data_IF_318238943699
#
_entry.id   IF_318238943699
#
_cell.length_a   1.000
_cell.length_b   1.000
_cell.length_c   1.000
_cell.angle_alpha   90.00
_cell.angle_beta   90.00
_cell.angle_gamma   90.00
#
_symmetry.space_group_name_H-M   'P 1'
#
loop_
_entity.id
_entity.type
_entity.pdbx_description
1 polymer ?
#
# COMPACT_ATOMS: atom_id res chain seq x y z
N UNK A 1 -7.51 3.59 -35.55
CA UNK A 1 -7.38 2.72 -34.32
C UNK A 1 -6.60 3.30 -33.10
N UNK A 2 -5.18 3.88 -33.59
CA UNK A 2 -4.58 5.06 -32.32
C UNK A 2 -5.46 5.87 -32.60
N UNK A 3 -6.36 7.03 -32.74
CA UNK A 3 -7.53 8.18 -32.32
C UNK A 3 -8.15 7.15 -31.27
N UNK A 4 -8.97 5.87 -31.63
CA UNK A 4 -9.42 6.09 -30.27
C UNK A 4 -9.12 4.80 -29.03
N UNK A 5 -7.76 4.91 -29.37
CA UNK A 5 -7.13 4.70 -28.05
C UNK A 5 -6.07 5.61 -27.15
N UNK A 6 -6.29 6.76 -27.88
CA UNK A 6 -5.97 7.89 -27.88
C UNK A 6 -6.80 8.63 -27.13
N UNK A 7 -8.34 8.30 -27.92
CA UNK A 7 -9.28 8.62 -26.67
C UNK A 7 -9.80 7.87 -25.73
N UNK A 8 -9.21 7.21 -25.34
CA UNK A 8 -9.73 6.12 -24.16
C UNK A 8 -8.66 6.58 -23.20
N UNK A 9 -7.49 6.76 -23.23
CA UNK A 9 -6.67 7.78 -23.04
C UNK A 9 -6.87 8.71 -22.19
N UNK A 10 -7.04 8.61 -20.68
CA UNK A 10 -7.10 9.58 -19.61
C UNK A 10 -8.90 9.55 -19.29
N UNK A 11 -9.77 9.02 -19.38
CA UNK A 11 -11.25 9.03 -19.19
C UNK A 11 -11.33 8.69 -17.68
N UNK A 12 -10.51 8.54 -16.40
CA UNK A 12 -10.72 7.97 -15.35
C UNK A 12 -10.99 9.80 -15.02
N UNK A 13 -11.68 9.81 -14.43
CA UNK A 13 -11.97 11.17 -13.60
C UNK A 13 -11.77 10.76 -11.69
N UNK A 14 -11.45 11.78 -11.61
CA UNK A 14 -11.59 12.34 -9.77
C UNK A 14 -13.20 12.13 -9.32
N UNK A 15 -14.35 12.73 -10.15
CA UNK A 15 -15.57 12.78 -10.03
C UNK A 15 -16.36 11.44 -9.64
N UNK A 16 -17.19 11.87 -8.57
CA UNK A 16 -17.59 10.46 -8.01
C UNK A 16 -18.30 9.91 -9.68
N UNK A 17 -18.09 8.53 -9.52
CA UNK A 17 -18.75 7.62 -10.82
C UNK A 17 -20.42 7.66 -10.50
N UNK A 18 -20.89 7.25 -11.72
CA UNK A 18 -22.37 6.95 -11.58
C UNK A 18 -23.06 5.83 -10.80
N UNK A 19 -24.09 5.54 -10.35
CA UNK A 19 -24.82 4.67 -9.61
C UNK A 19 -24.09 3.00 -10.60
N UNK A 20 -24.34 3.33 -11.79
CA UNK A 20 -24.29 2.25 -12.90
C UNK A 20 -22.81 1.35 -12.85
N UNK A 21 -22.09 2.21 -12.45
CA UNK A 21 -20.83 1.55 -11.96
C UNK A 21 -20.36 0.61 -10.98
N UNK A 22 -21.39 0.65 -9.97
CA UNK A 22 -21.09 -0.14 -9.13
C UNK A 22 -21.43 -1.54 -9.42
N UNK A 23 -20.34 -2.04 -10.24
CA UNK A 23 -20.08 -3.67 -10.98
C UNK A 23 -19.21 -4.78 -9.58
N UNK A 24 -18.69 -4.17 -8.47
CA UNK A 24 -17.89 -5.19 -7.71
C UNK A 24 -19.21 -5.84 -6.84
N UNK A 25 -20.12 -7.24 -6.71
CA UNK A 25 -20.38 -8.12 -5.82
C UNK A 25 -19.21 -8.41 -4.71
N UNK A 26 -19.86 -9.44 -3.40
CA UNK A 26 -18.83 -9.82 -2.57
C UNK A 26 -18.16 -10.50 -3.19
N UNK A 27 -17.83 -11.81 -4.33
CA UNK A 27 -16.89 -12.30 -4.73
C UNK A 27 -15.82 -11.79 -5.34
N UNK A 28 -16.83 -10.87 -6.22
CA UNK A 28 -15.61 -9.43 -6.49
C UNK A 28 -14.36 -9.03 -6.28
N UNK A 29 -14.83 -8.48 -5.13
CA UNK A 29 -14.48 -7.55 -3.95
C UNK A 29 -13.20 -8.75 -3.57
N UNK A 30 -13.89 -9.51 -3.12
CA UNK A 30 -12.98 -11.10 -2.48
C UNK A 30 -11.70 -10.84 -3.91
N UNK A 31 -11.70 -11.38 -5.15
CA UNK A 31 -10.68 -11.63 -5.98
C UNK A 31 -10.18 -10.30 -6.28
N UNK A 32 -10.18 -9.20 -6.27
CA UNK A 32 -9.72 -7.93 -6.19
C UNK A 32 -8.53 -7.88 -5.39
N UNK A 33 -9.17 -7.81 -4.19
CA UNK A 33 -8.36 -7.94 -2.74
C UNK A 33 -6.95 -8.96 -2.88
N UNK A 34 -7.60 -10.15 -3.53
CA UNK A 34 -6.51 -11.50 -3.32
C UNK A 34 -6.06 -11.07 -4.17
N UNK A 35 -6.07 -10.73 -5.85
CA UNK A 35 -4.99 -10.64 -5.96
C UNK A 35 -4.26 -9.10 -6.46
N UNK A 36 -5.02 -8.30 -5.95
CA UNK A 36 -4.01 -7.01 -5.59
C UNK A 36 -2.78 -7.29 -4.41
N UNK A 37 -2.94 -8.35 -3.88
CA UNK A 37 -2.18 -8.51 -2.49
C UNK A 37 -1.02 -9.48 -2.72
N UNK A 38 -2.26 -10.53 -3.56
CA UNK A 38 -0.95 -11.83 -3.87
C UNK A 38 0.57 -11.77 -4.98
N UNK A 39 1.28 -11.05 -4.52
CA UNK A 39 2.47 -10.47 -5.22
C UNK A 39 3.37 -10.57 -4.66
N UNK A 40 5.11 -11.11 -5.13
CA UNK A 40 6.13 -10.75 -4.90
C UNK A 40 6.40 -10.43 -3.86
N UNK A 41 6.43 -8.95 -4.25
CA UNK A 41 6.39 -8.40 -2.78
C UNK A 41 5.88 -8.33 -1.50
N UNK A 42 4.86 -8.72 -1.21
CA UNK A 42 4.13 -9.68 -0.29
C UNK A 42 4.92 -10.68 0.09
N UNK A 43 5.32 -11.80 -0.72
CA UNK A 43 5.92 -13.22 -0.28
C UNK A 43 7.76 -12.46 -0.13
N UNK A 44 8.60 -11.53 -0.19
CA UNK A 44 9.63 -11.25 -0.04
C UNK A 44 9.42 -10.32 1.27
N UNK A 45 8.33 -9.70 1.53
CA UNK A 45 8.10 -9.25 2.67
C UNK A 45 8.69 -10.07 4.20
N UNK A 46 7.65 -10.94 3.58
CA UNK A 46 7.82 -12.51 4.53
C UNK A 46 9.07 -13.10 5.10
N UNK A 47 10.37 -12.90 3.75
CA UNK A 47 11.47 -13.45 4.19
C UNK A 47 11.95 -12.74 4.69
N UNK A 48 11.82 -11.56 5.14
CA UNK A 48 12.78 -10.75 6.02
C UNK A 48 12.43 -11.05 7.84
N UNK A 49 11.26 -12.10 7.76
CA UNK A 49 11.56 -12.43 9.05
C UNK A 49 12.17 -13.60 10.08
N UNK A 50 12.55 -14.37 9.19
CA UNK A 50 13.43 -15.47 9.57
C UNK A 50 14.82 -15.35 8.94
N UNK A 51 16.07 -15.32 9.78
CA UNK A 51 15.90 -15.47 11.24
C UNK A 51 15.78 -15.01 12.49
N UNK A 52 15.58 -14.08 12.06
CA UNK A 52 15.66 -12.73 13.41
C UNK A 52 13.92 -13.18 14.33
N UNK A 53 13.35 -13.82 13.98
CA UNK A 53 12.13 -14.53 14.73
C UNK A 53 12.26 -16.09 14.19
N UNK A 54 11.11 -16.70 15.41
CA UNK A 54 11.20 -18.57 14.82
C UNK A 54 9.84 -17.73 14.21
N UNK A 55 9.78 -19.47 13.44
CA UNK A 55 8.94 -20.09 12.07
C UNK A 55 7.61 -19.22 12.73
N UNK A 56 6.80 -20.05 14.12
CA UNK A 56 5.80 -20.16 14.32
C UNK A 56 5.17 -18.13 14.48
N UNK A 57 6.49 -18.00 15.23
CA UNK A 57 6.00 -16.62 15.56
C UNK A 57 5.84 -15.80 14.42
N UNK A 58 6.56 -15.87 13.19
CA UNK A 58 6.25 -15.23 12.26
C UNK A 58 4.96 -15.56 11.88
N UNK A 59 4.65 -16.72 11.59
CA UNK A 59 2.84 -16.92 11.01
C UNK A 59 2.18 -16.31 11.64
N UNK A 60 2.33 -16.68 12.89
CA UNK A 60 1.24 -15.82 14.61
C UNK A 60 1.06 -14.25 14.30
N UNK A 61 2.14 -14.00 13.52
CA UNK A 61 2.14 -12.18 13.89
C UNK A 61 1.92 -12.26 12.02
N UNK A 62 1.83 -12.69 10.87
CA UNK A 62 1.46 -12.61 9.74
C UNK A 62 -0.07 -12.47 9.78
N UNK A 63 -0.65 -13.32 10.52
CA UNK A 63 -2.10 -13.39 11.10
C UNK A 63 -2.75 -12.64 11.76
N UNK A 64 -1.99 -11.73 13.09
CA UNK A 64 -2.35 -11.19 13.62
C UNK A 64 -2.69 -9.83 13.44
N UNK A 65 -1.57 -9.38 12.62
CA UNK A 65 -0.92 -7.85 12.01
C UNK A 65 -1.82 -7.86 10.65
N UNK A 66 -1.73 -8.46 9.87
CA UNK A 66 -2.69 -8.54 8.55
C UNK A 66 -4.34 -8.13 9.04
N UNK A 67 -4.84 -9.19 10.00
CA UNK A 67 -6.15 -8.36 10.47
C UNK A 67 -6.36 -7.07 11.10
N UNK A 68 -5.45 -6.74 11.83
CA UNK A 68 -5.32 -5.51 12.26
C UNK A 68 -5.49 -4.38 11.32
N UNK A 69 -4.28 -4.60 10.51
CA UNK A 69 -3.99 -3.57 9.06
C UNK A 69 -5.11 -3.13 8.02
N UNK A 70 -5.78 -4.73 7.99
CA UNK A 70 -6.74 -4.68 7.13
C UNK A 70 -8.16 -4.38 7.89
N UNK A 71 -8.54 -4.49 9.15
CA UNK A 71 -9.44 -3.06 9.67
C UNK A 71 -9.28 -2.07 8.74
N UNK A 72 -8.17 -1.15 9.11
CA UNK A 72 -8.31 0.35 8.83
C UNK A 72 -8.30 0.53 7.06
N UNK A 73 -8.10 -0.59 6.43
CA UNK A 73 -8.08 -0.81 5.11
C UNK A 73 -9.21 -0.63 4.72
N UNK A 74 -10.24 -1.68 5.21
CA UNK A 74 -11.84 -1.94 4.94
C UNK A 74 -12.41 -0.54 5.46
N UNK A 75 -11.94 -0.06 6.84
CA UNK A 75 -12.65 0.67 6.87
C UNK A 75 -12.75 2.18 5.92
N UNK A 76 -11.53 2.63 5.50
CA UNK A 76 -11.50 3.41 4.54
C UNK A 76 -12.11 3.14 3.46
N UNK A 77 -11.74 2.10 2.97
CA UNK A 77 -12.62 1.58 1.88
C UNK A 77 -14.14 1.90 1.48
N UNK A 78 -14.79 1.54 2.59
CA UNK A 78 -15.60 1.88 3.32
C UNK A 78 -16.35 3.09 2.57
N UNK A 79 -15.20 3.98 2.87
CA UNK A 79 -16.00 5.67 2.90
C UNK A 79 -15.64 5.64 1.40
N UNK A 80 -15.12 4.76 0.20
CA UNK A 80 -15.23 4.78 -0.72
C UNK A 80 -16.34 4.60 -1.29
N UNK A 81 -16.73 3.38 -0.40
CA UNK A 81 -18.11 2.66 -1.54
C UNK A 81 -19.38 3.65 -0.79
N UNK A 82 -19.21 4.31 0.09
CA UNK A 82 -20.35 5.78 0.25
C UNK A 82 -20.31 6.66 -0.38
N UNK A 83 -19.23 7.26 -0.71
CA UNK A 83 -19.13 8.94 -1.09
C UNK A 83 -18.49 8.31 -2.64
N UNK A 84 -18.24 7.70 -3.44
CA UNK A 84 -17.75 7.12 -4.36
C UNK A 84 -16.30 7.80 -4.86
N UNK A 85 -15.75 8.33 -3.68
CA UNK A 85 -14.19 9.22 -4.35
C UNK A 85 -13.21 8.46 -3.83
N UNK A 86 -12.53 8.90 -4.70
CA UNK A 86 -10.73 8.31 -4.59
C UNK A 86 -10.20 8.49 -3.03
N UNK A 87 -9.12 7.33 -2.58
CA UNK A 87 -8.72 7.79 -0.98
C UNK A 87 -8.45 8.84 -0.72
N UNK A 88 -7.45 9.37 -1.93
CA UNK A 88 -6.30 10.66 -1.67
C UNK A 88 -7.76 11.66 -1.76
N UNK A 89 -8.41 12.04 -2.31
CA UNK A 89 -9.45 12.88 -2.86
C UNK A 89 -10.19 12.78 -1.11
N UNK A 90 -10.24 11.89 -0.74
CA UNK A 90 -11.07 11.83 0.83
C UNK A 90 -10.28 12.13 2.16
N UNK A 91 -9.24 12.29 1.71
CA UNK A 91 -8.68 13.09 2.77
C UNK A 91 -8.63 14.31 3.10
N UNK A 92 -8.97 15.05 1.44
CA UNK A 92 -9.57 16.78 1.81
C UNK A 92 -10.78 16.89 2.47
N UNK A 93 -11.50 15.86 3.41
CA UNK A 93 -12.73 15.79 4.09
C UNK A 93 -11.81 16.30 5.55
N UNK A 94 -11.20 15.46 5.97
CA UNK A 94 -10.64 15.64 7.64
C UNK A 94 -9.39 16.30 7.29
N UNK A 95 -8.00 16.63 6.38
CA UNK A 95 -7.43 17.53 6.34
C UNK A 95 -7.69 19.00 5.38
N UNK A 96 -8.72 19.05 4.88
CA UNK A 96 -9.20 20.38 4.39
C UNK A 96 -8.61 20.17 2.79
N UNK A 97 -9.27 21.07 2.03
CA UNK A 97 -9.16 20.83 0.71
C UNK A 97 -7.75 21.33 0.14
N UNK A 98 -6.99 21.72 0.55
CA UNK A 98 -5.57 22.49 0.38
C UNK A 98 -4.51 21.41 1.58
N UNK A 99 -5.05 20.99 2.27
CA UNK A 99 -4.54 20.44 2.99
C UNK A 99 -4.23 18.70 2.92
N UNK A 100 -5.01 18.18 2.07
CA UNK A 100 -5.47 16.95 1.67
C UNK A 100 -4.36 16.88 0.50
N UNK A 101 -4.10 17.42 0.10
CA UNK A 101 -3.05 17.67 -1.23
C UNK A 101 -1.69 17.15 -0.38
N UNK A 102 -1.23 16.81 0.92
CA UNK A 102 -0.03 16.47 1.19
C UNK A 102 -0.02 15.32 1.35
N UNK A 103 -1.04 14.65 2.16
CA UNK A 103 -1.17 12.96 1.37
C UNK A 103 -1.43 12.71 0.30
N UNK A 104 -1.76 13.33 -0.79
CA UNK A 104 -1.64 12.75 -1.93
C UNK A 104 0.21 13.39 -2.90
N UNK A 105 0.78 14.14 -2.16
CA UNK A 105 2.51 14.19 -2.86
C UNK A 105 2.72 13.13 -1.98
N UNK A 106 3.03 13.24 -0.68
CA UNK A 106 2.82 11.38 -0.11
C UNK A 106 3.41 10.56 -0.70
N UNK A 107 1.84 9.97 -0.86
CA UNK A 107 1.04 9.18 -1.69
C UNK A 107 2.22 8.39 -3.14
N UNK A 108 2.58 9.43 -4.19
CA UNK A 108 3.16 9.77 -5.46
C UNK A 108 4.44 8.86 -4.77
N UNK A 109 5.16 9.93 -4.06
CA UNK A 109 6.49 9.50 -3.70
C UNK A 109 6.24 8.19 -3.05
N UNK A 110 5.64 7.67 -2.19
CA UNK A 110 5.33 5.99 -2.02
C UNK A 110 5.78 5.19 -3.22
N UNK A 111 4.21 5.37 -4.06
CA UNK A 111 4.23 4.98 -4.88
C UNK A 111 5.17 4.83 -6.10
N UNK A 112 6.32 5.89 -6.25
CA UNK A 112 7.38 5.90 -6.65
C UNK A 112 8.44 4.72 -6.57
N UNK A 113 8.39 5.36 -5.01
CA UNK A 113 9.56 3.87 -3.87
C UNK A 113 9.23 2.69 -4.68
N UNK A 114 7.97 2.17 -4.78
CA UNK A 114 7.26 0.60 -4.73
C UNK A 114 7.56 0.51 -6.57
N UNK A 115 7.31 1.79 -6.72
CA UNK A 115 7.78 1.29 -8.51
C UNK A 115 9.06 0.60 -8.93
N UNK A 116 10.42 2.03 -7.99
CA UNK A 116 11.90 1.56 -8.23
C UNK A 116 11.92 0.58 -7.72
N UNK A 117 11.29 -0.62 -6.78
CA UNK A 117 11.51 -1.80 -5.79
C UNK A 117 11.31 -3.06 -7.22
N UNK A 118 9.43 -2.91 -7.43
CA UNK A 118 8.77 -3.90 -8.53
C UNK A 118 10.08 -3.87 -9.97
N UNK A 119 10.55 -2.36 -10.47
CA UNK A 119 11.32 -2.54 -11.38
C UNK A 119 12.42 -3.04 -11.30
N UNK A 120 13.23 -3.23 -10.24
CA UNK A 120 14.88 -3.83 -9.81
C UNK A 120 14.32 -5.39 -9.79
N UNK A 121 13.17 -5.86 -9.07
CA UNK A 121 13.42 -7.13 -8.75
C UNK A 121 12.67 -8.24 -10.55
N UNK A 122 11.82 -6.92 -11.07
CA UNK A 122 11.79 -7.63 -12.29
C UNK A 122 13.45 -7.94 -13.61
N UNK A 123 14.12 -6.41 -12.97
CA UNK A 123 15.43 -7.06 -14.01
C UNK A 123 16.24 -8.26 -13.25
N UNK A 124 16.01 -8.43 -11.80
CA UNK A 124 16.88 -9.52 -11.25
C UNK A 124 16.38 -10.96 -11.92
N UNK A 125 15.23 -11.08 -11.79
CA UNK A 125 14.39 -12.21 -12.49
C UNK A 125 15.19 -12.58 -13.86
N UNK A 126 14.74 -10.95 -14.87
CA UNK A 126 15.01 -11.51 -15.64
C UNK A 126 16.73 -11.80 -15.88
N UNK A 127 17.57 -10.65 -15.36
CA UNK A 127 18.89 -11.28 -15.36
C UNK A 127 19.33 -12.86 -15.35
N UNK A 128 18.85 -13.43 -14.04
CA UNK A 128 18.79 -14.86 -13.64
C UNK A 128 18.90 -15.47 -15.11
N UNK A 129 16.92 -15.08 -15.50
CA UNK A 129 16.54 -16.12 -16.52
C UNK A 129 17.73 -15.91 -17.56
N UNK A 130 18.58 -15.10 -18.25
CA UNK A 130 18.77 -14.68 -19.14
C UNK A 130 20.41 -15.03 -18.97
N UNK A 131 21.00 -15.46 -17.47
CA UNK A 131 22.65 -15.39 -17.29
C UNK A 131 22.65 -16.76 -17.01
N UNK A 132 21.58 -17.79 -16.53
CA UNK A 132 21.67 -19.00 -16.44
C UNK A 132 22.01 -19.76 -17.90
N UNK A 133 20.96 -19.35 -19.29
CA UNK A 133 20.75 -19.56 -20.10
C UNK A 133 21.91 -19.17 -21.03
N UNK A 134 22.34 -18.35 -21.11
CA UNK A 134 23.78 -17.09 -21.96
C UNK A 134 24.88 -17.69 -21.79
N UNK A 135 24.87 -17.34 -20.54
CA UNK A 135 26.19 -16.20 -19.48
C UNK A 135 26.31 -15.02 -19.23
N UNK A 136 25.23 -14.03 -20.25
CA UNK A 136 25.32 -13.09 -20.79
C UNK A 136 24.65 -12.56 -18.89
N UNK A 137 25.25 -10.99 -18.30
CA UNK A 137 24.55 -10.82 -16.57
C UNK A 137 24.60 -8.89 -16.92
N UNK A 138 23.34 -8.79 -17.09
CA UNK A 138 23.36 -7.18 -17.01
C UNK A 138 21.97 -6.53 -15.73
N UNK A 139 21.94 -6.63 -14.74
CA UNK A 139 20.99 -6.29 -14.04
C UNK A 139 20.32 -4.94 -14.84
N UNK A 140 21.02 -3.61 -14.35
CA UNK A 140 20.85 -2.67 -15.21
C UNK A 140 20.03 -2.45 -16.50
N UNK A 141 20.57 -3.09 -17.36
CA UNK A 141 19.95 -3.55 -18.62
C UNK A 141 18.33 -3.83 -18.22
N UNK A 142 18.39 -5.32 -17.75
CA UNK A 142 17.40 -5.43 -17.52
C UNK A 142 15.80 -4.96 -17.01
N UNK A 143 16.43 -4.15 -16.03
CA UNK A 143 15.67 -2.72 -14.96
C UNK A 143 15.60 -2.10 -15.26
N UNK A 144 16.10 -1.45 -16.65
CA UNK A 144 15.58 -0.41 -17.77
C UNK A 144 14.97 -0.98 -18.77
N UNK A 145 14.70 -1.96 -19.53
CA UNK A 145 14.21 -2.74 -20.29
C UNK A 145 12.38 -3.14 -19.69
N UNK A 146 12.57 -3.62 -18.28
CA UNK A 146 11.17 -3.79 -17.60
C UNK A 146 10.52 -3.19 -17.93
N UNK A 147 11.02 -1.53 -16.90
CA UNK A 147 10.33 -0.79 -16.62
C UNK A 147 10.15 0.52 -17.62
N UNK A 148 10.64 0.17 -18.72
CA UNK A 148 9.94 0.83 -20.00
C UNK A 148 8.74 0.15 -21.03
N UNK A 149 8.79 -1.10 -20.38
CA UNK A 149 7.60 -2.07 -20.94
C UNK A 149 6.48 -1.55 -19.89
N UNK A 150 6.98 -1.43 -18.65
CA UNK A 150 5.66 -1.31 -17.73
C UNK A 150 5.50 0.56 -17.58
N UNK A 151 6.14 1.35 -18.08
CA UNK A 151 5.66 3.04 -18.31
C UNK A 151 5.09 2.38 -19.71
N UNK A 152 5.23 2.28 -20.57
CA UNK A 152 4.91 1.92 -21.90
C UNK A 152 2.88 0.92 -21.90
N UNK A 153 3.09 -0.01 -21.61
CA UNK A 153 1.73 -0.56 -20.34
C UNK A 153 0.83 0.08 -19.99
N UNK A 154 1.41 0.91 -18.74
CA UNK A 154 0.56 2.08 -18.28
C UNK A 154 0.04 3.33 -18.86
N UNK A 155 0.50 3.60 -20.24
CA UNK A 155 -0.22 4.55 -21.37
C UNK A 155 -1.10 3.96 -21.69
N UNK A 156 -1.48 2.48 -22.01
CA UNK A 156 -3.07 1.94 -22.37
C UNK A 156 -4.00 1.67 -21.16
N UNK A 157 -3.72 2.21 -20.27
CA UNK A 157 -4.53 2.35 -19.00
C UNK A 157 -5.11 0.97 -18.24
N UNK A 158 -6.51 1.47 -17.49
CA UNK A 158 -6.53 0.50 -16.55
C UNK A 158 -7.26 -0.77 -16.77
N UNK A 159 -7.69 -0.62 -18.13
CA UNK A 159 -8.69 -2.00 -18.97
C UNK A 159 -7.91 -3.29 -19.02
N UNK A 160 -6.44 -3.28 -19.69
CA UNK A 160 -5.67 -4.02 -19.87
C UNK A 160 -5.21 -4.99 -18.62
N UNK A 161 -5.08 -4.20 -17.77
CA UNK A 161 -4.37 -5.03 -16.35
C UNK A 161 -5.45 -5.85 -15.24
N UNK A 162 -6.93 -5.04 -15.17
CA UNK A 162 -7.61 -5.63 -14.54
C UNK A 162 -7.91 -7.11 -15.30
N UNK A 163 -7.86 -8.05 -16.63
CA UNK A 163 -7.84 -8.75 -16.87
C UNK A 163 -6.69 -9.87 -16.75
N UNK A 164 -5.43 -9.12 -16.51
CA UNK A 164 -4.43 -9.93 -16.33
C UNK A 164 -3.99 -10.52 -15.02
N UNK A 165 -4.49 -9.58 -13.90
CA UNK A 165 -4.03 -9.72 -12.44
C UNK A 165 -4.56 -11.10 -11.92
N UNK A 166 -5.78 -11.32 -12.04
CA UNK A 166 -6.81 -12.47 -11.72
C UNK A 166 -5.65 -13.79 -11.92
N UNK A 167 -5.16 -14.28 -13.42
CA UNK A 167 -4.39 -14.76 -13.83
C UNK A 167 -3.05 -14.91 -13.56
N UNK A 168 -2.46 -13.70 -13.04
CA UNK A 168 -1.08 -13.54 -12.38
C UNK A 168 -1.56 -14.27 -10.84
N UNK A 169 -2.43 -14.01 -9.80
CA UNK A 169 -2.75 -14.67 -8.43
C UNK A 169 -2.50 -15.67 -8.59
N UNK A 170 -4.00 -16.30 -9.86
CA UNK A 170 -3.61 -18.00 -9.81
C UNK A 170 -2.35 -18.35 -10.21
N UNK A 171 -1.46 -17.72 -10.90
CA UNK A 171 -0.29 -18.86 -10.83
C UNK A 171 0.66 -18.50 -9.83
N UNK A 172 0.22 -16.95 -8.93
CA UNK A 172 1.01 -17.14 -7.12
C UNK A 172 0.64 -17.87 -6.82
N UNK A 173 -0.46 -18.59 -6.54
CA UNK A 173 -1.34 -19.43 -5.87
C UNK A 173 -0.60 -20.98 -6.26
N UNK A 174 -0.55 -21.12 -7.39
CA UNK A 174 0.06 -22.41 -8.05
C UNK A 174 1.78 -22.34 -7.39
N UNK A 175 2.16 -21.53 -7.77
CA UNK A 175 3.89 -21.18 -6.94
C UNK A 175 3.82 -21.39 -5.47
N UNK A 176 2.38 -20.97 -4.45
CA UNK A 176 2.82 -20.68 -3.06
C UNK A 176 2.64 -22.87 -3.07
N UNK A 177 1.38 -23.35 -3.93
CA UNK A 177 1.75 -24.89 -3.80
C UNK A 177 2.92 -25.69 -3.39
N UNK A 178 3.23 -24.99 -5.06
CA UNK A 178 4.16 -25.70 -5.59
C UNK A 178 5.99 -25.65 -3.99
N UNK A 179 5.99 -24.42 -3.64
CA UNK A 179 6.86 -24.20 -2.76
C UNK A 179 7.03 -24.76 -1.43
N UNK A 180 5.15 -24.74 -1.03
CA UNK A 180 5.27 -25.28 -0.46
C UNK A 180 5.48 -26.68 -0.10
N UNK A 181 4.72 -27.34 -0.75
CA UNK A 181 4.88 -28.77 -1.42
C UNK A 181 6.44 -29.43 -1.51
N UNK A 182 7.64 -28.89 -1.87
CA UNK A 182 8.98 -28.68 -2.33
C UNK A 182 9.68 -28.74 -0.95
N UNK A 183 9.01 -27.83 0.15
CA UNK A 183 9.63 -26.97 1.45
C UNK A 183 9.08 -28.35 2.45
N UNK A 184 8.08 -28.83 2.50
CA UNK A 184 7.27 -29.54 3.62
C UNK A 184 7.91 -31.06 3.25
N UNK A 185 8.05 -31.47 1.81
CA UNK A 185 8.07 -33.30 1.34
C UNK A 185 10.02 -33.13 1.96
N UNK A 186 10.55 -31.48 1.74
CA UNK A 186 11.90 -31.59 2.15
C UNK A 186 12.35 -32.41 3.68
N UNK A 187 11.60 -31.58 4.50
CA UNK A 187 11.79 -31.25 5.89
C UNK A 187 10.32 -31.02 6.59
N UNK A 188 10.36 -31.71 7.26
CA UNK A 188 9.03 -31.55 8.48
C UNK A 188 8.50 -30.62 8.97
N UNK A 189 7.33 -30.23 9.01
CA UNK A 189 7.00 -29.13 10.06
C UNK A 189 7.44 -29.20 11.00
N UNK A 190 7.82 -30.12 12.16
CA UNK A 190 8.65 -30.05 13.19
C UNK A 190 10.27 -29.69 12.97
N UNK A 191 10.84 -29.64 11.81
CA UNK A 191 11.86 -28.84 11.69
C UNK A 191 12.37 -27.42 11.41
N UNK A 192 10.60 -27.10 10.74
CA UNK A 192 10.53 -25.68 10.44
C UNK A 192 9.77 -24.97 11.96
N UNK A 193 9.43 -25.55 12.99
CA UNK A 193 8.84 -25.12 14.14
C UNK A 193 9.90 -24.95 14.90
N UNK A 194 11.44 -25.93 14.86
CA UNK A 194 12.81 -25.89 15.68
C UNK A 194 13.58 -25.12 15.23
N UNK A 195 13.48 -24.20 14.41
CA UNK A 195 14.16 -23.06 13.70
C UNK A 195 14.37 -21.74 15.45
N UNK A 196 15.40 -21.67 15.82
CA UNK A 196 15.30 -20.61 16.68
C UNK A 196 15.68 -19.29 16.31
N UNK A 197 14.93 -18.12 16.63
CA UNK A 197 14.79 -17.39 16.33
C UNK A 197 16.63 -16.47 16.54
N UNK A 198 17.11 -15.75 15.92
CA UNK A 198 18.63 -14.81 15.86
C UNK A 198 18.29 -13.56 16.56
N UNK A 199 17.88 -13.02 17.81
CA UNK A 199 17.51 -11.61 17.37
C UNK A 199 19.10 -10.59 16.88
N UNK A 200 19.92 -11.28 17.01
CA UNK A 200 21.24 -10.48 16.19
C UNK A 200 21.10 -10.00 14.77
N UNK A 201 20.41 -10.72 14.19
CA UNK A 201 19.87 -11.16 12.94
C UNK A 201 18.99 -9.55 12.57
N UNK A 202 18.56 -8.78 13.77
CA UNK A 202 17.96 -7.35 13.84
C UNK A 202 16.45 -7.08 13.65
N UNK A 203 15.50 -8.37 13.10
CA UNK A 203 14.22 -8.60 12.85
C UNK A 203 14.24 -9.15 14.34
N UNK A 204 13.11 -7.85 14.99
CA UNK A 204 12.33 -8.43 16.53
C UNK A 204 10.88 -8.48 16.11
N UNK A 205 10.18 -9.26 17.25
CA UNK A 205 8.18 -9.88 16.82
C UNK A 205 7.64 -8.25 17.07
N UNK A 206 7.69 -7.30 17.46
CA UNK A 206 7.60 -5.98 17.07
C UNK A 206 7.92 -5.39 15.96
N UNK A 207 8.89 -5.35 15.45
CA UNK A 207 9.34 -4.72 14.13
C UNK A 207 8.41 -5.73 13.14
N UNK A 208 8.47 -6.98 13.53
CA UNK A 208 8.05 -7.86 12.09
C UNK A 208 6.61 -7.49 12.34
N UNK A 209 5.48 -7.31 13.66
CA UNK A 209 4.13 -6.85 13.73
C UNK A 209 4.36 -5.73 13.02
N UNK A 210 5.20 -4.26 13.08
CA UNK A 210 4.89 -3.04 12.29
C UNK A 210 4.86 -3.22 11.01
N UNK A 211 5.49 -4.42 10.25
CA UNK A 211 6.09 -4.76 8.96
C UNK A 211 4.84 -4.98 8.59
N UNK A 212 3.91 -6.04 9.13
CA UNK A 212 2.56 -6.48 8.75
C UNK A 212 1.87 -5.77 8.27
N UNK A 213 1.32 -5.10 9.31
CA UNK A 213 0.31 -3.79 9.65
C UNK A 213 0.95 -2.37 8.24
N UNK A 214 1.96 -1.98 8.51
CA UNK A 214 2.06 -1.15 7.66
C UNK A 214 2.00 -1.54 5.95
N UNK A 215 2.30 -2.95 5.85
CA UNK A 215 2.11 -3.69 4.36
C UNK A 215 0.52 -3.34 4.51
N UNK A 216 -0.14 -3.33 5.24
CA UNK A 216 -2.10 -3.45 4.84
C UNK A 216 -1.83 -1.83 4.56
N UNK A 217 -1.18 -0.94 5.43
CA UNK A 217 -1.79 0.44 5.56
C UNK A 217 -1.03 1.31 4.11
N UNK A 218 0.08 0.75 3.16
CA UNK A 218 0.48 1.13 2.30
C UNK A 218 -1.03 1.06 1.22
N UNK A 219 -1.32 -0.19 1.54
CA UNK A 219 -2.39 -0.57 0.32
C UNK A 219 -3.42 0.27 0.86
N UNK A 220 -3.65 0.52 1.85
CA UNK A 220 -5.00 1.75 2.17
C UNK A 220 -4.68 2.73 1.43
N UNK A 221 -3.86 3.34 1.00
CA UNK A 221 -4.01 4.50 0.01
C UNK A 221 -4.87 4.52 -1.79
N UNK A 222 -5.28 3.38 -1.37
CA UNK A 222 -5.94 2.60 -2.96
C UNK A 222 -6.89 1.84 -2.55
N UNK A 223 -7.36 2.20 -1.31
CA UNK A 223 -8.53 1.20 -1.13
C UNK A 223 -9.91 2.22 -1.48
N UNK A 224 -10.18 2.87 -1.21
CA UNK A 224 -11.41 3.54 -1.56
C UNK A 224 -11.61 3.79 -3.51
N UNK A 225 -10.00 3.80 -3.83
CA UNK A 225 -10.12 3.71 -5.13
C UNK A 225 -10.79 2.15 -5.69
N UNK A 226 -10.71 1.06 -5.23
CA UNK A 226 -11.08 -0.24 -5.30
C UNK A 226 -12.19 -0.47 -4.90
N UNK A 227 -12.92 -0.08 -3.45
CA UNK A 227 -14.42 -0.13 -3.19
C UNK A 227 -15.15 0.60 -3.34
N UNK A 228 -14.95 1.88 -3.87
CA UNK A 228 -15.96 2.88 -4.41
C UNK A 228 -16.92 2.10 -5.68
N UNK A 229 -16.72 0.78 -6.27
CA UNK A 229 -17.41 0.35 -6.98
C UNK A 229 -17.67 -1.10 -6.59
N UNK A 230 -17.87 -0.68 -5.52
CA UNK A 230 -18.28 -2.14 -4.38
C UNK A 230 -19.97 -2.17 -4.34
N UNK A 231 -20.90 -3.22 -4.84
CA UNK A 231 -22.54 -3.15 -4.66
C UNK A 231 -23.12 -2.94 -3.15
N UNK A 232 -22.29 -2.86 -2.56
CA UNK A 232 -22.51 -3.19 -0.91
C UNK A 232 -21.56 -2.40 0.27
N UNK A 233 -22.24 -1.84 0.81
CA UNK A 233 -21.25 -1.73 2.21
C UNK A 233 -20.55 -2.59 2.88
N UNK A 234 -21.01 -3.64 2.88
CA UNK A 234 -20.73 -4.95 4.12
C UNK A 234 -19.95 -5.78 2.77
N UNK A 235 -20.44 -6.10 1.64
CA UNK A 235 -19.72 -6.40 0.95
C UNK A 235 -18.72 -5.65 0.28
N UNK A 236 -18.59 -4.69 0.79
CA UNK A 236 -16.47 -3.83 0.51
C UNK A 236 -16.21 -4.19 1.80
N UNK A 237 -16.83 -4.17 3.02
CA UNK A 237 -15.87 -4.53 4.05
C UNK A 237 -15.27 -5.92 4.04
N UNK A 238 -16.31 -7.13 4.40
CA UNK A 238 -15.98 -7.99 4.51
C UNK A 238 -15.70 -8.74 3.12
N UNK A 239 -15.39 -7.99 2.01
CA UNK A 239 -14.55 -8.45 0.67
C UNK A 239 -13.32 -8.37 0.85
N UNK A 240 -13.48 -7.15 1.20
CA UNK A 240 -11.84 -6.91 1.58
C UNK A 240 -11.06 -7.55 2.87
N UNK A 241 -11.62 -7.63 3.59
CA UNK A 241 -11.24 -8.43 5.18
C UNK A 241 -10.36 -9.38 4.34
N UNK A 242 -11.57 -10.81 3.53
CA UNK A 242 -11.37 -11.76 3.35
C UNK A 242 -10.75 -12.31 2.35
N UNK A 243 -10.03 -10.87 1.16
CA UNK A 243 -9.61 -11.39 0.13
C UNK A 243 -8.02 -10.83 0.59
N UNK A 244 -8.34 -9.85 1.23
CA UNK A 244 -6.85 -9.27 1.59
C UNK A 244 -6.13 -9.89 2.80
N UNK A 245 -6.84 -10.62 3.78
CA UNK A 245 -6.28 -11.20 4.88
C UNK A 245 -5.65 -12.34 4.21
N UNK A 246 -6.49 -13.47 2.83
CA UNK A 246 -6.12 -14.34 2.31
C UNK A 246 -4.67 -14.45 1.82
N UNK A 247 -5.03 -13.42 0.51
CA UNK A 247 -3.75 -13.08 0.03
C UNK A 247 -2.25 -13.02 0.64
N UNK A 248 -2.11 -12.08 1.99
CA UNK A 248 -1.25 -11.41 2.37
C UNK A 248 -1.11 -12.99 3.54
N UNK A 249 -1.78 -13.31 4.02
CA UNK A 249 -1.40 -14.76 4.70
C UNK A 249 -0.67 -15.84 4.14
N UNK A 250 -1.18 -15.96 2.48
CA UNK A 250 -0.54 -16.96 1.62
C UNK A 250 0.89 -16.54 1.37
N UNK A 251 1.04 -14.89 0.83
CA UNK A 251 2.05 -14.81 0.11
C UNK A 251 3.25 -14.83 1.60
N UNK A 252 2.98 -13.87 2.55
CA UNK A 252 4.00 -13.85 3.44
C UNK A 252 4.73 -15.80 4.21
N UNK A 253 3.28 -15.93 4.27
CA UNK A 253 4.05 -17.06 5.18
C UNK A 253 4.86 -18.04 3.67
N UNK A 254 4.23 -17.60 2.63
CA UNK A 254 5.13 -18.27 1.60
C UNK A 254 6.35 -17.80 1.41
N UNK A 255 7.14 -16.45 1.80
CA UNK A 255 8.04 -15.99 2.15
C UNK A 255 8.81 -16.56 2.92
N UNK A 256 8.60 -16.39 4.36
CA UNK A 256 8.99 -17.49 5.56
C UNK A 256 9.14 -18.82 5.34
N UNK A 257 8.43 -19.21 4.70
CA UNK A 257 8.59 -20.69 3.98
C UNK A 257 10.12 -20.92 3.50
N UNK A 258 10.20 -19.98 2.37
CA UNK A 258 11.08 -20.15 1.48
C UNK A 258 12.46 -19.43 2.49
N UNK A 259 12.76 -18.55 3.13
CA UNK A 259 14.08 -18.03 3.99
C UNK A 259 13.99 -19.29 4.74
N UNK A 260 13.09 -20.13 5.49
CA UNK A 260 13.42 -20.87 6.42
C UNK A 260 13.87 -22.25 5.98
N UNK A 261 13.39 -22.50 4.89
CA UNK A 261 13.91 -24.01 4.06
C UNK A 261 15.09 -23.74 2.96
N UNK A 262 15.80 -22.44 2.50
CA UNK A 262 16.97 -22.01 2.87
C UNK A 262 18.18 -22.28 4.08
N UNK A 263 17.49 -21.59 5.09
CA UNK A 263 18.06 -21.48 6.23
C UNK A 263 18.80 -22.89 6.73
N UNK A 264 17.01 -24.25 6.84
CA UNK A 264 17.55 -25.48 7.03
C UNK A 264 18.83 -26.27 6.21
N UNK A 265 18.45 -25.98 4.77
CA UNK A 265 19.67 -25.91 3.35
C UNK A 265 20.74 -25.41 4.29
N UNK A 266 21.55 -25.05 5.31
CA UNK A 266 22.60 -24.12 5.40
C UNK A 266 22.82 -23.06 3.96
N UNK A 267 21.69 -22.12 3.54
CA UNK A 267 21.97 -21.19 2.90
C UNK A 267 21.98 -20.02 3.60
N UNK A 268 22.66 -18.99 3.37
CA UNK A 268 22.43 -17.61 4.16
C UNK A 268 20.96 -17.07 3.23
N UNK A 269 19.94 -16.50 4.69
CA UNK A 269 19.18 -15.37 3.99
C UNK A 269 19.48 -14.05 3.81
N UNK A 270 19.29 -13.42 2.90
CA UNK A 270 19.37 -12.15 2.23
C UNK A 270 18.46 -11.33 2.01
N UNK A 271 18.02 -10.75 3.22
CA UNK A 271 17.04 -10.07 3.19
C UNK A 271 15.42 -9.89 2.33
N UNK A 272 15.27 -8.76 1.88
CA UNK A 272 14.59 -8.54 0.46
C UNK A 272 15.09 -8.93 -0.66
N UNK A 273 15.42 -10.51 -0.88
CA UNK A 273 16.30 -10.87 -2.28
C UNK A 273 15.09 -11.75 -2.52
N UNK A 274 14.76 -11.85 -3.92
CA UNK A 274 14.25 -12.63 -4.89
C UNK A 274 15.12 -13.15 -4.83
N UNK A 275 16.74 -13.49 -5.00
CA UNK A 275 17.36 -14.72 -4.95
C UNK A 275 16.70 -16.07 -3.98
N UNK A 276 16.64 -15.69 -3.08
CA UNK A 276 16.05 -16.57 -2.11
C UNK A 276 15.18 -17.50 -2.76
N UNK A 277 14.22 -17.33 -3.78
CA UNK A 277 13.28 -17.93 -4.43
C UNK A 277 14.04 -18.31 -5.72
N UNK A 278 14.70 -17.57 -6.40
CA UNK A 278 15.08 -18.01 -7.65
C UNK A 278 16.48 -19.32 -7.72
N UNK A 279 17.52 -19.60 -6.83
CA UNK A 279 18.08 -19.60 -6.56
C UNK A 279 17.72 -21.43 -6.06
N UNK A 280 16.37 -21.50 -4.87
CA UNK A 280 15.92 -22.54 -4.20
C UNK A 280 14.82 -23.13 -5.32
N UNK A 281 14.32 -21.92 -6.33
CA UNK A 281 12.99 -22.97 -6.76
C UNK A 281 13.01 -22.86 -8.44
N UNK A 282 14.29 -22.06 -8.73
CA UNK A 282 15.05 -22.77 -10.22
C UNK A 282 14.20 -20.74 -11.22
N UNK A 283 14.19 -21.25 -12.18
CA UNK A 283 13.54 -20.42 -13.82
C UNK A 283 12.08 -20.04 -13.51
N UNK A 284 10.98 -21.88 -13.03
CA UNK A 284 9.54 -21.39 -12.85
C UNK A 284 9.44 -20.20 -11.43
N UNK A 285 10.45 -20.14 -10.46
CA UNK A 285 10.14 -18.69 -9.45
C UNK A 285 10.38 -17.71 -10.28
N UNK A 286 11.85 -17.42 -11.49
CA UNK A 286 11.43 -16.54 -12.06
C UNK A 286 10.85 -16.11 -12.78
N UNK A 287 10.80 -16.74 -13.54
CA UNK A 287 8.98 -16.50 -14.15
C UNK A 287 8.56 -15.66 -13.87
N UNK A 288 7.58 -16.17 -12.49
CA UNK A 288 6.23 -15.68 -11.62
C UNK A 288 6.97 -14.45 -10.92
N UNK A 289 8.16 -14.73 -10.62
CA UNK A 289 8.38 -12.60 -10.01
C UNK A 289 8.67 -11.96 -10.88
N UNK A 290 8.97 -12.56 -12.26
CA UNK A 290 8.71 -11.61 -13.43
C UNK A 290 7.66 -10.68 -13.74
N UNK A 291 6.66 -12.04 -13.71
CA UNK A 291 5.11 -11.64 -14.31
C UNK A 291 4.19 -10.76 -12.69
N UNK A 292 4.75 -11.45 -11.84
CA UNK A 292 3.86 -10.48 -10.85
C UNK A 292 4.16 -9.69 -10.63
N UNK A 293 5.38 -8.65 -11.05
CA UNK A 293 5.87 -7.42 -10.51
C UNK A 293 5.82 -6.64 -11.52
N UNK A 294 5.50 -7.14 -13.21
CA UNK A 294 5.77 -5.98 -13.83
C UNK A 294 4.02 -6.28 -13.75
N UNK A 295 3.06 -6.98 -13.84
CA UNK A 295 1.72 -6.29 -14.10
C UNK A 295 1.41 -5.45 -12.36
N UNK A 296 1.61 -5.77 -11.48
CA UNK A 296 1.90 -4.73 -10.51
C UNK A 296 2.41 -3.37 -10.27
N UNK A 297 3.37 -3.42 -11.10
CA UNK A 297 4.13 -1.91 -10.77
C UNK A 297 3.17 -1.36 -12.40
N UNK A 298 3.02 -1.88 -13.11
CA UNK A 298 2.29 -1.17 -14.16
C UNK A 298 1.00 -0.42 -13.51
N UNK A 299 -0.03 -0.77 -12.74
CA UNK A 299 -1.09 -0.81 -11.44
C UNK A 299 -0.36 0.58 -10.99
N UNK A 300 0.97 0.48 -10.19
CA UNK A 300 1.28 1.64 -9.53
C UNK A 300 2.01 2.86 -10.22
N UNK A 301 2.76 2.55 -11.73
CA UNK A 301 2.92 3.83 -12.29
C UNK A 301 1.72 4.18 -12.82
N UNK A 302 0.18 3.65 -13.03
CA UNK A 302 -1.05 4.12 -13.39
C UNK A 302 -1.21 5.20 -12.15
N UNK A 303 -1.00 4.75 -11.38
CA UNK A 303 -1.60 4.91 -9.94
C UNK A 303 -1.01 6.35 -9.33
N UNK A 304 0.45 6.47 -9.96
CA UNK A 304 1.68 7.66 -9.46
C UNK A 304 0.89 8.90 -10.92
N UNK A 305 0.69 8.28 -12.17
CA UNK A 305 -0.30 9.57 -12.85
C UNK A 305 -1.30 10.05 -12.46
N UNK A 306 -2.08 9.04 -11.95
CA UNK A 306 -3.58 9.26 -11.40
C UNK A 306 -3.62 10.19 -10.52
N UNK A 307 -2.56 9.89 -9.89
CA UNK A 307 -2.36 10.56 -7.99
C UNK A 307 -1.44 12.41 -8.57
N UNK A 308 -1.04 12.34 -9.57
CA UNK A 308 -0.38 13.58 -9.80
C UNK A 308 -1.52 14.55 -10.38
N UNK A 309 -2.62 13.68 -11.42
CA UNK A 309 -3.37 14.52 -12.27
C UNK A 309 -4.79 14.95 -10.93
N UNK A 310 -4.43 14.18 -9.86
CA UNK A 310 -5.51 14.97 -8.73
C UNK A 310 -4.76 16.15 -8.04
N UNK A 311 -3.12 16.28 -8.22
CA UNK A 311 -2.70 17.22 -7.63
C UNK A 311 -2.99 18.63 -8.74
N UNK A 312 -3.01 18.11 -9.88
CA UNK A 312 -3.04 19.23 -10.98
C UNK A 312 -3.74 18.43 -11.80
N UNK A 313 -4.88 18.85 -12.22
CA UNK A 313 -6.26 18.43 -12.87
C UNK A 313 -5.81 18.75 -14.35
N UNK A 314 -5.35 20.19 -14.48
CA UNK A 314 -4.93 20.90 -15.45
C UNK A 314 -3.88 20.05 -16.94
N UNK A 315 -3.24 19.21 -15.75
CA UNK A 315 -1.93 18.54 -16.45
C UNK A 315 -2.09 17.34 -18.04
N UNK A 316 -1.90 17.34 -18.60
CA UNK A 316 -1.66 16.62 -19.77
C UNK A 316 -1.60 14.93 -19.45
N UNK A 317 -2.41 13.92 -19.34
CA UNK A 317 -1.95 12.64 -19.09
C UNK A 317 -0.74 11.84 -19.75
N UNK A 318 -0.81 11.97 -20.76
CA UNK A 318 0.71 11.37 -21.57
C UNK A 318 1.81 12.21 -21.03
N UNK A 319 2.02 13.32 -21.24
CA UNK A 319 3.16 13.95 -20.85
C UNK A 319 3.74 13.75 -19.30
N UNK A 320 2.42 13.68 -18.38
CA UNK A 320 2.61 12.98 -17.03
C UNK A 320 3.38 11.80 -16.74
N UNK A 321 2.58 10.67 -17.53
CA UNK A 321 2.81 9.58 -17.62
C UNK A 321 4.40 9.57 -17.92
N UNK A 322 4.84 10.24 -19.04
CA UNK A 322 6.37 10.02 -19.61
C UNK A 322 7.11 10.76 -18.32
N UNK A 323 7.19 11.85 -18.10
CA UNK A 323 7.75 12.48 -17.44
C UNK A 323 8.27 11.56 -15.87
N UNK A 324 7.19 11.24 -15.14
CA UNK A 324 7.08 10.38 -14.09
C UNK A 324 7.25 8.51 -14.30
N UNK A 325 7.56 8.46 -16.17
CA UNK A 325 7.84 6.96 -16.27
C UNK A 325 9.31 7.40 -16.59
N UNK A 326 10.02 8.25 -16.71
CA UNK A 326 11.49 8.58 -17.35
C UNK A 326 11.85 8.72 -15.82
N UNK A 327 11.34 9.06 -14.51
CA UNK A 327 11.91 9.43 -13.19
C UNK A 327 11.84 8.12 -12.42
N UNK A 328 10.90 7.36 -12.86
CA UNK A 328 10.51 6.06 -12.48
C UNK A 328 11.89 5.07 -12.69
N UNK A 329 11.84 5.20 -14.32
CA UNK A 329 13.05 4.85 -14.91
C UNK A 329 14.69 4.60 -13.97
N UNK A 330 14.76 5.99 -14.16
CA UNK A 330 16.25 6.26 -13.12
C UNK A 330 16.24 6.03 -12.11
N UNK A 331 15.55 6.39 -11.36
CA UNK A 331 15.07 5.87 -10.15
C UNK A 331 15.29 3.99 -9.96
N UNK A 332 14.83 3.27 -10.54
CA UNK A 332 14.93 2.07 -10.53
C UNK A 332 16.87 1.30 -10.63
N UNK A 333 17.23 1.96 -11.14
CA UNK A 333 18.77 2.27 -11.08
C UNK A 333 19.13 1.96 -9.75
N UNK A 334 18.78 2.75 -9.10
CA UNK A 334 19.50 2.48 -7.63
C UNK A 334 19.21 1.33 -6.83
N UNK A 335 20.43 0.16 -6.81
CA UNK A 335 19.87 -1.24 -6.46
C UNK A 335 20.15 -1.09 -4.77
N UNK A 336 20.96 -0.47 -4.07
CA UNK A 336 20.62 0.04 -2.91
C UNK A 336 18.69 0.54 -1.89
N UNK A 337 17.69 0.45 -2.80
CA UNK A 337 16.46 0.54 -2.60
C UNK A 337 15.99 -1.16 -1.75
N UNK A 338 16.14 -1.62 -2.22
CA UNK A 338 16.47 -3.29 -1.78
C UNK A 338 17.32 -3.52 -0.39
N UNK A 339 18.10 -3.11 -0.19
CA UNK A 339 18.88 -2.95 1.71
C UNK A 339 17.83 -2.14 2.14
N UNK A 340 17.43 -1.45 1.94
CA UNK A 340 16.75 -0.30 2.66
C UNK A 340 14.95 -0.36 2.45
N UNK A 341 15.00 -1.50 2.10
CA UNK A 341 13.33 -2.02 2.00
C UNK A 341 12.48 -2.25 3.31
N UNK A 342 13.33 -2.12 4.25
CA UNK A 342 12.75 -2.34 5.31
C UNK A 342 12.46 -0.88 6.24
N UNK A 343 13.46 0.04 5.85
CA UNK A 343 13.29 1.58 6.09
C UNK A 343 12.29 1.97 5.30
N UNK A 344 11.62 2.05 4.08
CA UNK A 344 11.01 2.53 3.23
C UNK A 344 9.44 1.90 3.69
N UNK A 345 9.42 0.78 4.22
CA UNK A 345 8.01 0.21 4.04
C UNK A 345 7.87 0.98 5.97
N UNK A 346 8.87 0.90 6.94
CA UNK A 346 8.40 1.36 8.37
C UNK A 346 7.89 3.04 8.00
N UNK A 347 8.89 3.30 6.86
CA UNK A 347 8.75 5.20 6.27
C UNK A 347 7.21 5.18 5.84
N UNK A 348 6.69 4.22 5.13
CA UNK A 348 5.32 4.54 5.00
C UNK A 348 4.13 4.14 6.05
N UNK A 349 4.44 3.88 7.05
CA UNK A 349 3.84 3.47 8.31
C UNK A 349 3.97 4.70 8.91
N UNK A 350 5.12 5.17 9.08
CA UNK A 350 5.27 6.49 9.91
C UNK A 350 4.33 7.89 9.68
N UNK A 351 4.48 7.88 8.22
CA UNK A 351 3.71 8.82 7.66
C UNK A 351 1.86 8.59 7.39
N UNK A 352 1.74 7.44 7.06
CA UNK A 352 -0.04 7.06 6.56
C UNK A 352 -0.71 6.68 7.91
N UNK A 353 0.41 5.96 9.07
CA UNK A 353 -0.71 5.85 9.99
C UNK A 353 -1.39 6.82 10.71
N UNK A 354 -0.53 7.82 10.92
CA UNK A 354 -1.34 9.07 11.37
C UNK A 354 -2.74 9.60 10.27
N UNK A 355 -2.42 9.71 9.18
CA UNK A 355 -3.42 9.92 8.10
C UNK A 355 -4.78 9.26 8.32
N UNK A 356 -4.63 8.12 8.00
CA UNK A 356 -5.66 7.46 8.32
C UNK A 356 -6.29 6.99 9.54
N UNK A 357 -5.26 7.25 10.62
CA UNK A 357 -6.50 7.53 12.40
C UNK A 357 -7.03 8.93 11.99
N UNK A 358 -6.56 9.67 11.90
CA UNK A 358 -7.24 11.15 11.70
C UNK A 358 -8.43 11.00 10.46
N UNK A 359 -8.47 10.48 9.27
CA UNK A 359 -9.32 10.27 8.66
C UNK A 359 -10.64 9.41 9.46
N UNK A 360 -10.27 8.06 9.76
CA UNK A 360 -11.46 7.34 10.16
C UNK A 360 -12.23 8.31 11.69
N UNK A 361 -11.48 8.90 12.42
CA UNK A 361 -11.94 9.74 13.44
C UNK A 361 -12.69 10.63 12.79
N UNK A 362 -12.50 11.51 11.65
CA UNK A 362 -13.18 12.56 11.09
C UNK A 362 -14.31 12.18 10.50
N UNK A 363 -14.19 11.11 10.22
CA UNK A 363 -15.83 10.75 9.28
C UNK A 363 -16.28 9.68 10.39
N UNK A 364 -16.30 8.45 11.01
CA UNK A 364 -16.87 8.18 11.58
C UNK A 364 -17.47 8.65 12.86
N UNK A 365 -16.51 9.76 13.66
CA UNK A 365 -16.92 10.07 14.71
C UNK A 365 -17.44 11.39 14.76
N UNK A 366 -16.49 12.59 14.29
CA UNK A 366 -16.81 14.23 14.06
C UNK A 366 -17.70 14.59 12.72
N UNK A 367 -18.26 13.46 11.74
CA UNK A 367 -18.73 13.78 10.82
C UNK A 367 -20.18 12.59 10.57
N UNK A 368 -20.16 11.49 11.57
CA UNK A 368 -21.00 10.53 11.52
C UNK A 368 -21.27 9.70 10.66
N UNK A 369 -20.01 9.27 9.97
CA UNK A 369 -20.28 8.74 8.09
C UNK A 369 -20.46 9.23 7.69
N UNK A 370 -21.06 10.66 7.13
CA UNK A 370 -21.35 11.37 6.28
C UNK A 370 -20.03 12.55 5.85
N UNK A 371 -19.82 12.16 4.48
CA UNK A 371 -19.35 13.27 3.61
C UNK A 371 -20.22 13.66 2.67
N UNK A 372 -20.25 14.81 2.55
CA UNK A 372 -20.72 15.59 0.80
C UNK A 372 -19.58 15.67 -0.16
N UNK A 373 -19.86 14.93 -1.10
CA UNK A 373 -18.82 14.42 -2.17
C UNK A 373 -18.54 16.01 -3.09
N UNK A 374 -19.81 16.43 -3.28
CA UNK A 374 -19.28 17.49 -4.04
C UNK A 374 -18.41 18.58 -3.02
N UNK A 375 -18.65 18.50 -1.56
CA UNK A 375 -17.89 19.97 -1.06
C UNK A 375 -16.40 19.64 -1.02
N UNK A 376 -16.45 18.27 -0.75
CA UNK A 376 -14.68 17.63 -1.17
C UNK A 376 -14.06 18.74 -2.20
N UNK A 377 -14.83 18.21 -3.24
CA UNK A 377 -14.29 18.48 -4.58
C UNK A 377 -14.30 20.21 -4.73
N UNK A 378 -14.77 20.77 -4.09
CA UNK A 378 -15.15 22.22 -4.26
C UNK A 378 -13.82 22.90 -4.02
N UNK A 379 -13.00 23.40 -5.50
CA UNK A 379 -11.94 24.34 -5.21
C UNK A 379 -11.54 25.21 -3.95
N UNK A 380 -12.79 25.63 -3.64
CA UNK A 380 -12.47 27.22 -2.70
C UNK A 380 -14.18 26.80 -2.25
N UNK A 381 -14.15 27.43 -0.57
CA UNK A 381 -15.43 27.51 0.19
C UNK A 381 -15.69 26.15 0.52
N UNK A 382 -17.27 25.59 1.10
CA UNK A 382 -17.92 24.44 1.24
C UNK A 382 -17.57 24.26 2.71
N UNK A 383 -17.38 23.09 3.05
CA UNK A 383 -17.93 22.56 4.64
C UNK A 383 -16.29 22.19 4.95
N UNK A 384 -15.55 21.45 3.47
CA UNK A 384 -14.16 21.11 4.36
C UNK A 384 -13.15 22.43 4.01
N UNK A 385 -13.55 23.74 3.83
CA UNK A 385 -12.56 24.58 3.64
C UNK A 385 -11.86 25.16 5.14
N UNK A 386 -12.17 25.15 5.93
CA UNK A 386 -11.63 25.28 7.24
C UNK A 386 -11.22 26.66 7.33
N UNK A 387 -10.00 26.57 8.06
CA UNK A 387 -9.15 27.66 7.89
C UNK A 387 -7.87 27.81 6.87
N UNK A 388 -8.21 28.75 5.53
CA UNK A 388 -7.87 28.54 4.19
C UNK A 388 -7.28 28.01 3.38
N UNK A 389 -7.99 26.70 3.93
CA UNK A 389 -8.02 25.40 2.77
C UNK A 389 -7.38 23.98 3.68
N UNK A 390 -6.89 24.64 5.52
CA UNK A 390 -6.40 23.64 6.07
C UNK A 390 -7.34 23.57 7.65
N UNK A 391 -7.19 21.95 7.54
CA UNK A 391 -7.76 21.95 8.96
C UNK A 391 -6.71 21.68 9.91
N UNK A 392 -6.52 22.95 11.09
CA UNK A 392 -5.55 22.85 11.94
C UNK A 392 -5.57 21.80 12.53
N UNK A 393 -6.36 20.87 13.38
CA UNK A 393 -6.24 20.12 13.87
C UNK A 393 -5.90 18.90 13.58
N UNK A 394 -6.61 18.88 12.41
CA UNK A 394 -5.98 17.94 12.16
C UNK A 394 -4.23 17.30 11.26
N UNK A 395 -4.37 18.82 11.25
CA UNK A 395 -2.49 19.09 10.95
C UNK A 395 -1.57 18.85 12.17
N UNK A 396 -2.26 19.13 13.93
CA UNK A 396 -1.14 19.36 14.73
C UNK A 396 -1.01 18.14 14.94
N UNK A 397 -2.34 16.80 15.04
CA UNK A 397 -2.25 15.83 15.50
C UNK A 397 -1.12 15.04 14.41
N UNK A 398 -1.53 15.55 13.21
CA UNK A 398 -0.61 14.62 11.59
C UNK A 398 0.77 14.60 12.38
N UNK A 399 1.12 15.85 12.52
CA UNK A 399 2.59 15.97 13.42
C UNK A 399 3.42 15.55 14.17
N UNK A 400 2.36 15.63 15.02
CA UNK A 400 2.73 14.95 16.40
C UNK A 400 2.55 13.52 16.18
N UNK A 401 1.82 12.73 15.81
CA UNK A 401 1.72 11.36 15.29
C UNK A 401 2.93 11.00 14.02
N UNK A 402 3.20 11.81 13.86
CA UNK A 402 3.96 11.07 12.51
C UNK A 402 5.64 11.54 13.35
N UNK A 403 5.68 12.82 14.43
CA UNK A 403 7.07 13.06 15.20
C UNK A 403 6.98 11.32 16.19
N UNK A 404 5.78 11.08 16.66
CA UNK A 404 5.67 10.09 17.72
C UNK A 404 6.56 8.51 17.00
N UNK A 405 5.55 8.23 15.63
CA UNK A 405 6.03 7.41 14.90
C UNK A 405 7.42 7.41 14.91
N UNK A 406 8.10 8.47 14.21
CA UNK A 406 9.69 8.41 13.96
C UNK A 406 10.49 7.93 15.31
N UNK A 407 10.02 9.19 16.38
CA UNK A 407 10.23 8.42 17.54
C UNK A 407 10.36 6.78 18.18
N UNK A 408 9.28 6.53 18.06
CA UNK A 408 8.93 5.24 18.24
C UNK A 408 9.31 3.87 17.10
N UNK A 409 10.04 3.90 16.31
CA UNK A 409 10.59 3.26 15.49
C UNK A 409 12.35 3.57 14.76
N UNK A 410 12.63 4.38 15.35
CA UNK A 410 14.24 4.95 15.06
C UNK A 410 14.99 5.40 16.50
N UNK A 411 14.62 5.99 17.67
CA UNK A 411 14.62 6.43 18.70
C UNK A 411 14.65 5.67 20.20
N UNK A 412 13.66 5.07 20.05
CA UNK A 412 13.34 4.43 21.73
C UNK A 412 11.84 3.33 20.90
N UNK A 413 12.49 2.10 20.28
CA UNK A 413 12.11 1.17 19.99
C UNK A 413 10.77 0.49 21.46
N UNK A 414 9.29 0.33 20.49
CA UNK A 414 8.31 -0.07 21.82
C UNK A 414 8.70 -1.69 21.60
N UNK A 415 8.67 -2.10 22.93
CA UNK A 415 8.32 -3.87 22.52
C UNK A 415 7.64 -4.85 22.16
N UNK A 416 6.51 -3.82 21.66
CA UNK A 416 5.15 -4.28 21.07
C UNK A 416 4.60 -3.32 19.41
N UNK A 417 5.41 -2.89 19.16
CA UNK A 417 5.59 -1.98 17.96
C UNK A 417 4.91 -0.91 17.87
N UNK A 418 5.29 0.20 17.26
CA UNK A 418 4.59 1.69 17.13
C UNK A 418 3.58 1.75 16.63
N UNK A 419 3.16 0.83 15.28
CA UNK A 419 1.92 0.96 14.66
C UNK A 419 0.68 1.73 15.58
N UNK A 420 0.44 0.79 16.05
CA UNK A 420 -0.67 0.87 17.22
C UNK A 420 -0.56 1.91 18.43
N UNK A 421 0.75 2.58 19.20
CA UNK A 421 0.44 3.72 20.09
C UNK A 421 0.17 4.46 19.06
N UNK A 422 0.85 4.59 17.96
CA UNK A 422 0.64 6.10 17.18
C UNK A 422 -0.67 6.09 16.68
N UNK A 423 -1.32 4.73 15.79
CA UNK A 423 -2.86 5.08 15.56
C UNK A 423 -3.81 5.32 16.75
N UNK A 424 -3.40 4.80 17.81
CA UNK A 424 -4.43 4.89 18.95
C UNK A 424 -4.27 6.71 19.80
N UNK A 425 -2.62 7.08 19.49
CA UNK A 425 -2.74 8.34 20.43
C UNK A 425 -3.19 9.67 18.81
N UNK A 426 -2.92 9.66 17.53
CA UNK A 426 -3.18 10.22 16.80
C UNK A 426 -4.50 10.50 16.61
N UNK A 427 -5.43 9.25 16.89
CA UNK A 427 -7.23 9.13 16.70
C UNK A 427 -7.80 9.94 18.14
N UNK A 428 -7.09 9.81 18.80
CA UNK A 428 -7.21 10.54 20.61
C UNK A 428 -7.14 12.05 20.25
N UNK A 429 -5.71 12.15 20.05
CA UNK A 429 -5.45 13.82 20.07
C UNK A 429 -6.66 14.42 18.91
N UNK A 430 -6.55 14.68 18.00
CA UNK A 430 -6.82 14.98 16.75
C UNK A 430 -8.86 14.88 17.01
N UNK A 431 -9.48 14.36 17.61
CA UNK A 431 -10.83 14.63 18.63
C UNK A 431 -10.71 15.22 19.37
N UNK A 432 -10.08 15.34 20.79
CA UNK A 432 -9.14 16.00 21.37
C UNK A 432 -9.13 17.23 21.10
N UNK A 433 -8.02 17.72 20.18
CA UNK A 433 -7.72 18.91 19.33
C UNK A 433 -9.27 19.63 18.75
N UNK A 434 -9.95 18.64 18.03
CA UNK A 434 -11.34 19.51 17.34
C UNK A 434 -12.18 19.68 18.10
N UNK A 435 -12.51 19.05 19.43
CA UNK A 435 -13.53 19.54 20.28
C UNK A 435 -12.97 20.66 21.05
N UNK A 436 -11.88 20.54 21.23
CA UNK A 436 -11.76 22.32 22.25
C UNK A 436 -11.89 23.07 20.90
N UNK A 437 -11.06 23.18 19.73
CA UNK A 437 -11.46 24.04 18.53
C UNK A 437 -13.00 24.52 18.53
N UNK A 438 -13.56 24.05 18.32
CA UNK A 438 -15.30 23.64 18.22
C UNK A 438 -15.33 25.06 19.23
N UNK A 439 -15.32 24.66 20.46
CA UNK A 439 -15.70 24.87 21.64
C UNK A 439 -15.45 26.68 21.59
N UNK A 440 -13.77 26.72 21.31
CA UNK A 440 -13.33 28.14 20.97
C UNK A 440 -13.81 28.78 20.56
N UNK A 441 -14.22 28.26 18.92
CA UNK A 441 -14.57 28.82 18.06
C UNK A 441 -16.65 29.52 18.75
N UNK A 442 -17.09 28.70 18.66
CA UNK A 442 -18.47 28.58 19.27
C UNK A 442 -18.23 30.03 20.28
N UNK A 443 -17.43 29.95 21.02
CA UNK A 443 -17.37 31.08 22.54
C UNK A 443 -17.53 31.91 21.42
N UNK A 444 -16.18 32.15 20.52
CA UNK A 444 -16.03 33.32 19.69
C UNK A 444 -17.62 34.06 19.33
N UNK A 445 -17.85 33.41 18.52
CA UNK A 445 -19.67 33.56 17.72
C UNK A 445 -20.46 34.33 18.48
N UNK A 446 -20.86 33.48 20.08
CA UNK A 446 -21.51 34.06 20.92
C UNK A 446 -20.99 35.26 21.37
N UNK A 447 -19.89 35.41 21.84
CA UNK A 447 -19.62 37.04 22.26
C UNK A 447 -19.68 38.14 20.97
N UNK A 448 -19.26 37.93 19.73
CA UNK A 448 -19.36 38.92 19.00
C UNK A 448 -20.73 39.10 18.63
N UNK A 449 -21.76 37.92 18.53
CA UNK A 449 -23.40 38.41 18.95
C UNK A 449 -23.75 39.31 20.00
N UNK A 450 -23.42 38.67 20.92
CA UNK A 450 -23.76 39.87 22.13
C UNK A 450 -23.10 41.30 22.08
N UNK A 451 -22.12 41.74 21.61
CA UNK A 451 -21.72 42.77 21.13
C UNK A 451 -22.27 43.64 20.24
N UNK A 452 -22.92 42.81 19.10
CA UNK A 452 -23.43 43.47 18.21
C UNK A 452 -25.12 43.85 18.55
N UNK A 453 -25.71 43.19 19.80
CA UNK A 453 -27.01 43.56 19.91
C UNK A 453 -27.17 44.21 21.11
N UNK A 454 -26.15 44.40 21.98
CA UNK A 454 -25.75 45.86 23.09
C UNK A 454 -25.20 47.41 22.81
#
# INVERSE_FOLDING_TARGET
>A
MLERIIARLGQDSVEPGADTERTMGFGNTIMVWLAANMVVTTLLTGTLFVPGITYLQAILIIMLGTLLGVTVLSLVGCIGTRTRLPTMVLSRGAFGVRGGKVPGVLNLAVLMGWSWVQALLAGIAVNYAVETMTGFSSVALFTILCQSIVVLLALFGHHGIERVEPFIAAVMILLALFVFYKAFSAFGLGEFASLPGDPSAGMTAAIAFDVVVATAISWTVLSADFNRNAKTQLGGIFGTVIGYTASTSIAMSLGVTAAAYAQIKGGGTQGFDPAVLVENFGLPAALVVFLSVMATNTLVVYGMVMSYLDLRPESNFLASALVIGAISIVGALWQGILDRFLDFLLLIGTFFVPVFAIMLADYYLLRRGNYSAEDVLKKRGGAYWYTGGFNVPAWVAWVIGVGLAFYWTRVSLLSFGATIPVFVLTFVLYLAISFVADRVTSRQTATETDRRLG
#
